data_IF_428064690717
#
_entry.id   IF_428064690717
#
_cell.length_a   1.000
_cell.length_b   1.000
_cell.length_c   1.000
_cell.angle_alpha   90.00
_cell.angle_beta   90.00
_cell.angle_gamma   90.00
#
_symmetry.space_group_name_H-M   'P 1'
#
loop_
_entity.id
_entity.type
_entity.pdbx_description
1 polymer ?
#
# COMPACT_ATOMS: atom_id res chain seq x y z
N UNK A 1 -4.78 54.42 4.04
CA UNK A 1 -5.45 53.24 3.93
C UNK A 1 -4.62 51.83 2.95
N UNK A 2 -3.39 51.39 3.50
CA UNK A 2 -2.71 50.02 2.93
C UNK A 2 -2.44 48.98 3.80
N UNK A 3 -2.93 49.24 5.26
CA UNK A 3 -2.66 48.37 6.30
C UNK A 3 -3.66 47.52 6.31
N UNK A 4 -4.79 47.19 5.94
CA UNK A 4 -6.33 46.48 5.70
C UNK A 4 -6.37 45.30 4.69
N UNK A 5 -5.44 45.57 3.88
CA UNK A 5 -5.61 44.70 2.31
C UNK A 5 -4.70 43.20 2.56
N UNK A 6 -3.66 43.66 3.52
CA UNK A 6 -2.01 42.78 3.03
C UNK A 6 -2.75 41.60 4.46
N UNK A 7 -3.71 41.79 5.39
CA UNK A 7 -4.21 40.69 6.47
C UNK A 7 -5.60 40.35 5.59
N UNK A 8 -5.76 40.49 5.28
CA UNK A 8 -7.09 39.49 4.81
C UNK A 8 -6.42 38.62 3.48
N UNK A 9 -5.26 38.73 2.62
CA UNK A 9 -4.67 38.53 1.77
C UNK A 9 -3.88 37.19 2.39
N UNK A 10 -3.58 37.10 3.48
CA UNK A 10 -2.25 36.68 4.54
C UNK A 10 -3.41 35.22 5.01
N UNK A 11 -4.63 36.03 5.71
CA UNK A 11 -5.64 35.02 6.14
C UNK A 11 -6.36 33.96 4.61
N UNK A 12 -6.66 34.68 3.73
CA UNK A 12 -6.92 33.66 2.44
C UNK A 12 -5.96 32.50 2.27
N UNK A 13 -4.38 32.97 2.64
CA UNK A 13 -3.80 32.01 1.44
C UNK A 13 -3.60 31.29 2.92
N UNK A 14 -3.58 31.55 4.19
CA UNK A 14 -3.38 30.56 5.34
C UNK A 14 -4.48 29.43 5.07
N UNK A 15 -5.36 30.12 5.08
CA UNK A 15 -6.60 29.03 4.11
C UNK A 15 -6.72 27.67 3.65
N UNK A 16 -6.12 28.50 2.36
CA UNK A 16 -6.28 27.78 1.30
C UNK A 16 -5.07 26.48 1.22
N UNK A 17 -3.92 27.22 2.24
CA UNK A 17 -2.81 26.44 2.79
C UNK A 17 -3.19 25.26 3.89
N UNK A 18 -4.43 25.91 4.12
CA UNK A 18 -4.65 24.74 5.65
C UNK A 18 -5.86 23.72 4.76
N UNK A 19 -6.62 24.06 3.79
CA UNK A 19 -7.48 22.99 3.19
C UNK A 19 -6.45 22.43 2.58
N UNK A 20 -5.80 22.82 1.60
CA UNK A 20 -4.70 21.82 0.87
C UNK A 20 -4.50 20.79 2.01
N UNK A 21 -4.09 21.10 3.11
CA UNK A 21 -3.15 20.30 4.04
C UNK A 21 -4.22 19.34 4.60
N UNK A 22 -5.90 19.74 5.03
CA UNK A 22 -6.62 19.42 5.46
C UNK A 22 -6.67 17.79 4.22
N UNK A 23 -7.34 18.48 2.89
CA UNK A 23 -7.41 17.64 1.10
C UNK A 23 -6.50 16.67 1.09
N UNK A 24 -5.16 17.05 1.77
CA UNK A 24 -3.81 15.89 1.50
C UNK A 24 -3.95 15.00 2.60
N UNK A 25 -4.34 15.36 3.78
CA UNK A 25 -4.59 14.67 4.81
C UNK A 25 -5.40 13.04 4.75
N UNK A 26 -6.93 13.79 3.98
CA UNK A 26 -8.27 12.72 3.75
C UNK A 26 -7.50 12.07 2.44
N UNK A 27 -7.15 12.32 1.90
CA UNK A 27 -6.58 11.67 0.44
C UNK A 27 -5.68 10.71 0.91
N UNK A 28 -4.59 10.54 2.06
CA UNK A 28 -3.75 9.71 2.59
C UNK A 28 -4.22 8.71 3.08
N UNK A 29 -5.24 9.25 4.55
CA UNK A 29 -6.03 8.44 5.22
C UNK A 29 -6.34 7.25 4.17
N UNK A 30 -7.43 7.76 3.19
CA UNK A 30 -8.13 7.25 2.09
C UNK A 30 -7.06 5.92 1.61
N UNK A 31 -6.13 6.35 1.23
CA UNK A 31 -5.00 4.89 0.65
C UNK A 31 -4.70 4.36 1.52
N UNK A 32 -4.13 4.68 2.88
CA UNK A 32 -4.20 3.49 4.07
C UNK A 32 -4.60 2.87 4.08
N UNK A 33 -6.44 3.05 4.07
CA UNK A 33 -7.32 2.39 4.32
C UNK A 33 -7.50 1.24 3.38
N UNK A 34 -7.10 1.28 2.25
CA UNK A 34 -6.41 0.35 1.11
C UNK A 34 -5.60 -0.77 1.50
N UNK A 35 -5.12 -0.58 2.65
CA UNK A 35 -4.32 -1.97 3.32
C UNK A 35 -4.86 -2.53 4.34
N UNK A 36 -5.97 -1.66 4.79
CA UNK A 36 -7.31 -2.34 5.89
C UNK A 36 -8.13 -3.11 5.18
N UNK A 37 -8.71 -2.40 4.15
CA UNK A 37 -9.91 -3.34 3.33
C UNK A 37 -9.16 -4.48 2.82
N UNK A 38 -7.47 -4.41 2.09
CA UNK A 38 -7.58 -5.92 1.62
C UNK A 38 -7.23 -6.21 3.09
N UNK A 39 -6.68 -6.27 3.87
CA UNK A 39 -6.39 -7.44 5.93
C UNK A 39 -7.63 -7.77 5.36
N UNK A 40 -9.15 -7.22 5.40
CA UNK A 40 -10.34 -7.82 5.84
C UNK A 40 -10.84 -8.45 4.59
N UNK A 41 -10.29 -8.47 2.95
CA UNK A 41 -10.34 -9.27 2.44
C UNK A 41 -12.40 -9.42 1.98
N UNK A 42 -12.87 -8.34 2.35
CA UNK A 42 -14.14 -8.06 1.85
C UNK A 42 -14.45 -7.62 0.52
N UNK A 43 -13.45 -6.56 0.57
CA UNK A 43 -13.14 -5.14 -0.62
C UNK A 43 -12.20 -5.32 -0.88
N UNK A 44 -11.55 -5.41 -2.02
CA UNK A 44 -10.27 -5.17 -2.63
C UNK A 44 -10.38 -3.75 -2.85
N UNK A 45 -8.75 -3.32 -2.80
CA UNK A 45 -8.30 -2.01 -3.35
C UNK A 45 -8.64 -2.08 -4.43
N UNK A 46 -8.59 -0.50 -5.03
CA UNK A 46 -9.42 -0.09 -6.39
C UNK A 46 -7.91 -1.29 -7.77
N UNK A 47 -6.56 -1.24 -7.29
CA UNK A 47 -5.78 -1.78 -7.87
C UNK A 47 -5.55 -3.55 -8.15
N UNK A 48 -5.96 -4.01 -7.05
CA UNK A 48 -6.15 -5.30 -7.00
C UNK A 48 -7.27 -6.16 -7.52
N UNK A 49 -7.05 -6.81 -8.38
CA UNK A 49 -8.66 -7.72 -9.01
C UNK A 49 -8.35 -9.23 -8.54
N UNK A 50 -9.30 -9.70 -7.58
CA UNK A 50 -9.58 -11.10 -7.60
C UNK A 50 -9.59 -11.74 -8.93
N UNK A 51 -9.48 -13.11 -8.87
CA UNK A 51 -9.39 -13.92 -9.91
C UNK A 51 -11.24 -14.20 -10.15
N UNK A 52 -11.68 -14.19 -8.99
CA UNK A 52 -13.29 -14.40 -8.77
C UNK A 52 -14.09 -13.28 -9.60
N UNK A 53 -13.30 -12.15 -9.68
CA UNK A 53 -13.74 -10.87 -10.40
C UNK A 53 -13.98 -10.60 -11.77
N UNK A 54 -13.01 -11.77 -11.99
CA UNK A 54 -12.38 -11.58 -13.58
C UNK A 54 -12.77 -12.90 -14.51
N UNK A 55 -12.96 -13.84 -13.34
CA UNK A 55 -13.73 -15.00 -14.51
C UNK A 55 -15.11 -16.04 -13.66
N UNK A 56 -15.92 -16.01 -15.01
CA UNK A 56 -17.00 -16.45 -13.79
C UNK A 56 -17.24 -18.06 -14.09
N UNK A 57 -16.13 -18.61 -13.52
CA UNK A 57 -16.32 -19.83 -12.69
C UNK A 57 -15.58 -19.96 -11.34
N UNK A 58 -15.34 -19.01 -10.84
CA UNK A 58 -14.35 -19.17 -9.56
C UNK A 58 -15.19 -18.24 -8.52
N UNK A 59 -15.78 -18.97 -7.57
CA UNK A 59 -17.01 -17.82 -6.68
C UNK A 59 -15.95 -18.23 -5.44
N UNK A 60 -16.23 -17.15 -4.52
CA UNK A 60 -15.14 -16.81 -3.59
C UNK A 60 -16.24 -16.49 -2.87
N UNK A 61 -16.54 -17.04 -1.44
CA UNK A 61 -17.50 -16.94 -0.66
C UNK A 61 -17.98 -15.24 -0.41
N UNK A 62 -19.07 -14.93 -0.75
CA UNK A 62 -19.69 -13.55 0.00
C UNK A 62 -19.34 -13.73 1.73
N UNK A 63 -18.58 -12.20 1.51
CA UNK A 63 -18.31 -11.63 2.95
C UNK A 63 -17.15 -12.39 3.92
N UNK A 64 -16.31 -13.70 2.93
CA UNK A 64 -15.37 -14.34 3.59
C UNK A 64 -14.52 -13.85 2.80
N UNK A 65 -12.87 -14.30 3.07
CA UNK A 65 -11.45 -13.67 2.51
C UNK A 65 -11.87 -14.68 1.45
N UNK A 66 -10.60 -14.16 0.35
CA UNK A 66 -10.58 -14.50 -0.96
C UNK A 66 -10.15 -15.79 -0.92
N UNK A 67 -10.27 -16.90 -0.73
CA UNK A 67 -9.22 -18.26 -0.92
C UNK A 67 -8.49 -18.02 -2.68
N UNK A 68 -9.34 -17.17 -3.61
CA UNK A 68 -8.82 -17.64 -5.07
C UNK A 68 -7.54 -16.51 -5.16
N UNK A 69 -6.88 -16.10 -4.17
CA UNK A 69 -5.86 -15.11 -4.26
C UNK A 69 -4.46 -15.94 -4.88
N UNK A 70 -3.71 -15.24 -6.05
CA UNK A 70 -2.37 -16.02 -5.95
C UNK A 70 -1.64 -15.95 -4.56
N UNK A 71 -0.28 -16.61 -5.20
CA UNK A 71 0.43 -16.55 -4.04
C UNK A 71 1.39 -15.48 -3.48
N UNK A 72 1.72 -14.67 -4.29
CA UNK A 72 2.13 -13.44 -3.38
C UNK A 72 1.39 -12.50 -3.13
N UNK A 73 -0.01 -12.42 -3.65
CA UNK A 73 -1.01 -11.65 -2.81
C UNK A 73 -1.64 -12.24 -1.76
N UNK A 74 -1.64 -13.68 -1.61
CA UNK A 74 -2.02 -14.39 -0.39
C UNK A 74 -1.30 -14.45 1.00
N UNK A 75 0.35 -14.27 0.95
CA UNK A 75 0.90 -14.22 1.36
C UNK A 75 1.08 -12.44 2.03
N UNK A 76 1.01 -11.74 1.37
CA UNK A 76 0.97 -10.45 1.60
C UNK A 76 -0.71 -9.81 2.57
N UNK A 77 -1.38 -10.71 1.66
CA UNK A 77 -2.81 -10.63 2.86
C UNK A 77 -2.58 -11.42 4.32
N UNK A 78 -2.11 -12.52 4.41
CA UNK A 78 -1.53 -13.04 5.61
C UNK A 78 -0.79 -11.40 6.24
N UNK A 79 0.17 -11.53 5.93
CA UNK A 79 1.17 -10.39 7.19
C UNK A 79 0.08 -8.93 7.47
N UNK A 80 -0.40 -8.87 6.47
CA UNK A 80 -1.59 -7.42 6.34
C UNK A 80 -2.64 -7.60 7.67
N UNK A 81 -2.93 -9.05 7.86
CA UNK A 81 -3.27 -9.39 8.97
C UNK A 81 -2.72 -9.58 9.88
N UNK A 82 -1.61 -9.62 10.00
CA UNK A 82 -0.63 -10.08 10.94
C UNK A 82 -0.96 -8.90 11.79
N UNK A 83 -0.27 -7.77 10.80
CA UNK A 83 -0.13 -6.36 11.03
C UNK A 83 -1.09 -5.75 11.46
N UNK A 84 -2.35 -5.88 10.99
CA UNK A 84 -3.74 -5.28 11.96
C UNK A 84 -4.06 -6.00 13.17
N UNK A 85 -2.85 -7.14 13.44
CA UNK A 85 -3.69 -8.33 14.74
C UNK A 85 -2.59 -7.96 15.86
N UNK A 86 -1.43 -7.34 15.28
CA UNK A 86 -0.10 -6.97 15.98
C UNK A 86 0.08 -6.74 17.41
N UNK A 87 0.25 -7.10 18.45
CA UNK A 87 0.63 -6.27 19.74
C UNK A 87 1.90 -5.42 19.96
N UNK A 88 1.89 -4.97 21.11
CA UNK A 88 3.09 -4.03 20.92
C UNK A 88 4.53 -4.83 21.05
N UNK A 89 4.24 -6.27 21.68
CA UNK A 89 5.56 -7.22 21.45
C UNK A 89 5.75 -7.97 20.26
N UNK A 90 5.09 -7.89 19.91
CA UNK A 90 5.25 -8.61 18.20
C UNK A 90 5.13 -7.69 17.30
N UNK A 91 5.14 -6.33 17.43
CA UNK A 91 5.42 -5.43 16.16
C UNK A 91 6.25 -5.62 15.92
N UNK A 92 7.84 -5.86 16.41
CA UNK A 92 9.19 -5.75 15.02
C UNK A 92 8.87 -6.65 14.53
N UNK A 93 8.77 -7.86 15.17
CA UNK A 93 8.75 -9.48 14.19
C UNK A 93 7.88 -9.44 13.30
N UNK A 94 6.58 -8.46 13.36
CA UNK A 94 5.90 -8.81 12.15
C UNK A 94 6.26 -7.72 11.05
N UNK A 95 7.07 -6.41 11.02
CA UNK A 95 7.57 -5.52 10.20
C UNK A 95 8.78 -5.80 9.43
N UNK A 96 9.39 -7.09 10.54
CA UNK A 96 10.38 -7.98 9.86
C UNK A 96 10.24 -8.91 8.65
N UNK A 97 9.09 -9.77 9.00
CA UNK A 97 8.40 -10.30 7.94
C UNK A 97 7.60 -9.34 6.99
N UNK A 98 7.64 -8.67 6.86
CA UNK A 98 6.81 -7.82 5.70
C UNK A 98 8.39 -7.54 5.14
N UNK A 99 9.19 -7.16 5.79
CA UNK A 99 10.65 -6.68 4.65
C UNK A 99 11.38 -8.21 4.56
N UNK A 100 11.47 -9.66 5.04
CA UNK A 100 11.92 -10.32 3.98
C UNK A 100 10.94 -11.02 3.27
N UNK A 101 9.66 -10.53 2.66
CA UNK A 101 8.91 -11.24 1.90
C UNK A 101 9.09 -9.86 0.61
N UNK A 102 8.92 -8.81 1.15
CA UNK A 102 9.60 -8.07 0.03
C UNK A 102 11.23 -7.55 -0.66
N UNK A 103 11.68 -8.33 0.31
CA UNK A 103 13.16 -8.53 -0.38
C UNK A 103 13.07 -10.10 -1.26
N UNK A 104 12.62 -10.79 -1.17
CA UNK A 104 12.22 -12.64 -1.77
C UNK A 104 11.86 -11.35 -3.30
N UNK A 105 10.37 -10.75 -2.96
CA UNK A 105 10.12 -10.43 -3.94
C UNK A 105 10.49 -9.25 -5.39
N UNK A 106 11.80 -8.92 -4.50
CA UNK A 106 12.98 -8.40 -5.51
C UNK A 106 14.50 -9.02 -5.42
N UNK A 107 14.43 -10.33 -5.18
CA UNK A 107 15.39 -11.47 -5.36
C UNK A 107 15.00 -12.15 -6.50
N UNK A 108 13.45 -12.04 -6.64
CA UNK A 108 12.72 -13.22 -7.80
C UNK A 108 12.29 -12.57 -9.02
N UNK A 109 12.52 -10.98 -9.19
CA UNK A 109 11.54 -10.41 -10.28
C UNK A 109 12.13 -10.69 -11.63
N UNK A 110 13.41 -10.83 -11.73
CA UNK A 110 14.13 -10.95 -13.36
C UNK A 110 13.15 -12.16 -13.85
N UNK A 111 12.80 -13.21 -13.20
CA UNK A 111 12.04 -14.83 -13.55
C UNK A 111 10.56 -14.11 -13.48
N UNK A 112 10.00 -13.25 -13.18
CA UNK A 112 8.75 -13.23 -13.10
C UNK A 112 7.96 -12.95 -14.95
N UNK A 113 7.27 -13.60 -14.97
CA UNK A 113 5.96 -13.28 -15.56
C UNK A 113 5.24 -11.93 -15.49
N UNK A 114 4.66 -11.49 -16.00
CA UNK A 114 3.91 -10.10 -16.35
C UNK A 114 2.67 -10.31 -15.19
N UNK A 115 2.53 -11.54 -14.87
CA UNK A 115 1.09 -12.04 -13.94
C UNK A 115 2.28 -11.40 -12.86
N UNK A 116 2.77 -12.18 -12.11
CA UNK A 116 3.31 -12.33 -10.91
C UNK A 116 4.30 -10.91 -10.83
N UNK A 117 4.69 -10.12 -11.76
CA UNK A 117 5.00 -9.01 -11.50
C UNK A 117 3.98 -7.91 -11.00
N UNK A 118 2.71 -8.18 -11.67
CA UNK A 118 1.75 -7.63 -11.61
C UNK A 118 1.27 -7.69 -10.01
N UNK A 119 1.43 -8.62 -9.65
CA UNK A 119 1.05 -9.03 -8.44
C UNK A 119 2.14 -8.79 -7.13
N UNK A 120 3.63 -8.87 -7.68
CA UNK A 120 4.17 -8.18 -6.83
C UNK A 120 4.59 -6.66 -6.58
N UNK A 121 3.56 -6.05 -7.44
CA UNK A 121 3.80 -4.33 -7.28
C UNK A 121 2.67 -4.48 -6.66
N UNK A 122 1.65 -4.61 -6.81
CA UNK A 122 0.35 -4.82 -5.79
C UNK A 122 0.69 -4.94 -4.19
N UNK A 123 1.57 -6.04 -4.03
CA UNK A 123 1.97 -6.73 -2.74
C UNK A 123 3.12 -5.73 -2.30
N UNK A 124 3.57 -4.93 -3.06
CA UNK A 124 4.54 -4.26 -2.72
C UNK A 124 3.90 -2.76 -2.58
N UNK A 125 2.89 -2.13 -2.92
CA UNK A 125 2.23 -1.26 -2.50
C UNK A 125 1.47 -0.96 -1.69
N UNK A 126 0.98 -2.59 -0.77
CA UNK A 126 -0.10 -2.65 0.25
C UNK A 126 1.16 -2.51 1.52
N UNK A 127 2.36 -3.13 1.55
CA UNK A 127 3.18 -3.09 1.85
C UNK A 127 3.87 -1.80 2.53
N UNK A 128 3.98 -1.05 1.48
CA UNK A 128 4.19 0.04 1.75
C UNK A 128 3.60 1.32 2.63
N UNK A 129 2.04 0.75 2.22
CA UNK A 129 0.85 1.54 3.22
C UNK A 129 0.97 0.92 4.32
N UNK A 130 1.49 -0.16 4.51
CA UNK A 130 1.52 -1.03 6.20
C UNK A 130 2.77 -0.14 6.31
N UNK A 131 4.03 -0.36 6.13
CA UNK A 131 5.36 0.42 6.75
C UNK A 131 5.05 2.18 6.71
N UNK A 132 4.51 2.75 6.06
CA UNK A 132 3.84 4.29 6.37
C UNK A 132 3.39 4.52 7.68
N UNK A 133 2.62 3.81 8.24
CA UNK A 133 2.10 3.37 9.72
C UNK A 133 2.84 3.37 10.81
N UNK A 134 4.55 2.73 10.75
CA UNK A 134 5.41 2.80 11.45
C UNK A 134 6.48 3.46 11.24
N UNK A 135 6.73 4.88 11.22
CA UNK A 135 7.86 5.44 10.64
C UNK A 135 9.06 5.34 12.03
N UNK A 136 8.65 5.00 13.30
CA UNK A 136 9.63 4.90 14.13
C UNK A 136 10.70 3.68 14.27
N UNK A 137 9.59 2.24 13.43
CA UNK A 137 10.46 1.18 12.91
C UNK A 137 11.19 0.82 11.76
N UNK A 138 10.58 1.72 10.75
CA UNK A 138 11.50 1.90 9.65
C UNK A 138 12.58 2.57 9.51
N UNK A 139 13.88 2.06 9.03
CA UNK A 139 14.73 2.82 8.91
C UNK A 139 14.60 3.94 7.95
N UNK A 140 15.49 4.89 7.26
CA UNK A 140 15.22 5.68 6.82
C UNK A 140 15.89 4.80 4.98
N UNK A 141 16.90 3.73 5.58
CA UNK A 141 17.49 3.12 3.99
C UNK A 141 16.18 2.08 3.90
N UNK A 142 15.40 1.54 4.69
CA UNK A 142 14.17 0.70 4.39
C UNK A 142 12.72 1.71 3.58
N UNK A 143 12.91 2.25 4.16
CA UNK A 143 12.33 3.58 3.35
C UNK A 143 12.41 4.07 2.00
N UNK A 144 13.64 4.49 1.40
CA UNK A 144 14.07 4.88 0.41
C UNK A 144 13.84 3.37 -0.54
N UNK A 145 14.72 2.09 -0.09
CA UNK A 145 14.78 0.77 -0.78
C UNK A 145 12.44 0.65 -0.74
N UNK A 146 11.79 0.83 -0.14
CA UNK A 146 10.66 0.56 -0.32
C UNK A 146 10.05 1.63 -1.57
N UNK A 147 10.76 2.77 -1.64
CA UNK A 147 9.93 3.93 -2.55
C UNK A 147 10.84 3.24 -3.79
N UNK A 148 12.10 3.13 -4.04
CA UNK A 148 12.81 2.12 -4.83
C UNK A 148 12.00 1.18 -5.73
N UNK A 149 11.86 0.17 -4.96
CA UNK A 149 11.09 -1.04 -5.54
C UNK A 149 9.72 -0.68 -5.74
N UNK A 150 8.95 -0.06 -5.49
CA UNK A 150 8.03 0.56 -6.31
C UNK A 150 7.96 1.09 -7.54
N UNK A 151 9.11 2.23 -7.54
CA UNK A 151 9.62 2.63 -8.93
C UNK A 151 9.97 1.90 -9.69
N UNK A 152 10.87 1.26 -9.09
CA UNK A 152 11.72 -0.16 -10.34
C UNK A 152 10.30 -1.40 -10.71
N UNK A 153 9.93 -1.61 -9.92
CA UNK A 153 8.93 -2.75 -10.20
C UNK A 153 7.69 -2.15 -11.56
N UNK A 154 7.11 -0.61 -11.12
CA UNK A 154 6.72 0.00 -12.28
C UNK A 154 7.13 0.18 -13.61
N UNK A 155 8.74 0.48 -13.50
CA UNK A 155 9.26 0.86 -14.73
C UNK A 155 9.84 -0.57 -15.81
N UNK A 156 10.09 -1.76 -14.61
CA UNK A 156 10.54 -2.82 -15.59
C UNK A 156 8.92 -3.77 -15.96
N UNK A 157 7.68 -3.37 -15.55
CA UNK A 157 7.07 -3.20 -16.26
C UNK A 157 6.18 -3.55 -17.59
N UNK A 158 6.45 -2.23 -18.35
CA UNK A 158 6.46 -1.27 -19.28
C UNK A 158 7.73 -2.08 -20.01
N UNK A 159 8.58 -2.74 -19.61
CA UNK A 159 9.47 -2.83 -20.79
C UNK A 159 9.48 -4.48 -21.04
N UNK A 160 8.55 -5.39 -20.60
CA UNK A 160 8.86 -6.97 -21.20
C UNK A 160 7.40 -6.99 -22.08
N UNK A 161 6.40 -6.25 -22.40
CA UNK A 161 5.58 -5.79 -23.59
C UNK A 161 5.86 -6.55 -24.96
#
# INVERSE_FOLDING_TARGET
MAKSRLSSNLSVRVRSFQQGSLTGKMLLSQVIDYSRLFSEGKHMPPFIYPPCRLSPGMECPSGKHHTCLPPILAVCTHLSRMFYSRTPGSTHFVVQQIYVHLHQLNSEYENYDQEKMLQSLQAAVIYGLLCSQCPDIVSNADAAWLVSITEWLGIYGEHKT
#
